data_IF_399480912727
#
_entry.id   IF_399480912727
#
_cell.length_a   1.000
_cell.length_b   1.000
_cell.length_c   1.000
_cell.angle_alpha   90.00
_cell.angle_beta   90.00
_cell.angle_gamma   90.00
#
_symmetry.space_group_name_H-M   'P 1'
#
loop_
_entity.id
_entity.type
_entity.pdbx_description
1 polymer ?
#
# COMPACT_ATOMS: atom_id res chain seq x y z
N UNK A 1 20.59 1.71 9.79
CA UNK A 1 20.20 0.13 9.59
C UNK A 1 18.48 0.27 9.16
N UNK A 2 18.44 -0.09 8.02
CA UNK A 2 16.72 -0.31 8.02
C UNK A 2 16.07 -1.23 8.85
N UNK A 3 14.97 -0.54 10.15
CA UNK A 3 14.03 -1.36 10.40
C UNK A 3 13.14 -1.94 9.47
N UNK A 4 12.97 -2.61 8.96
CA UNK A 4 12.05 -3.36 8.22
C UNK A 4 10.88 -4.13 9.17
N UNK A 5 9.65 -3.84 9.57
CA UNK A 5 8.83 -4.49 9.93
C UNK A 5 7.41 -5.21 8.88
N UNK A 6 7.28 -6.38 9.19
CA UNK A 6 6.37 -7.17 8.13
C UNK A 6 5.42 -7.74 9.14
N UNK A 7 4.34 -7.08 9.64
CA UNK A 7 3.10 -7.29 10.74
C UNK A 7 2.09 -8.27 9.90
N UNK A 8 1.98 -9.09 10.03
CA UNK A 8 0.67 -10.54 9.76
C UNK A 8 -0.75 -9.84 10.03
N UNK A 9 -0.37 -8.94 11.21
CA UNK A 9 -2.11 -8.27 11.49
C UNK A 9 -2.17 -6.82 11.69
N UNK A 10 -2.72 -6.54 10.74
CA UNK A 10 -2.40 -5.01 10.02
C UNK A 10 -3.41 -4.15 10.86
N UNK A 11 -2.48 -3.02 11.62
CA UNK A 11 -2.98 -2.44 12.19
C UNK A 11 -3.98 -1.41 11.28
N UNK A 12 -4.85 -1.53 11.12
CA UNK A 12 -6.19 -1.38 10.52
C UNK A 12 -6.78 -0.38 11.74
N UNK A 13 -7.12 -1.26 12.84
CA UNK A 13 -7.96 0.30 13.25
C UNK A 13 -7.53 1.53 13.86
N UNK A 14 -6.06 1.33 14.20
CA UNK A 14 -5.40 2.46 14.23
C UNK A 14 -3.86 3.19 13.44
N UNK A 15 -4.66 3.57 12.25
CA UNK A 15 -3.46 3.46 10.78
C UNK A 15 -3.48 4.90 11.13
N UNK A 16 -4.25 5.89 11.45
CA UNK A 16 -4.24 7.11 11.72
C UNK A 16 -3.43 7.53 13.03
N UNK A 17 -2.45 6.19 13.66
CA UNK A 17 -1.73 6.82 14.99
C UNK A 17 -0.29 6.15 14.56
N UNK A 18 -0.50 6.01 13.14
CA UNK A 18 1.50 5.33 12.61
C UNK A 18 1.81 6.30 12.50
N UNK A 19 3.14 6.83 13.64
CA UNK A 19 4.01 7.57 13.01
C UNK A 19 4.93 7.13 11.91
N UNK A 20 5.06 7.90 10.58
CA UNK A 20 5.20 7.76 9.71
C UNK A 20 5.29 8.86 8.73
N UNK A 21 5.69 9.66 7.94
CA UNK A 21 5.13 11.23 6.83
C UNK A 21 4.62 10.57 5.56
N UNK A 22 4.43 9.30 4.97
CA UNK A 22 4.02 8.40 3.97
C UNK A 22 3.20 7.43 3.99
N UNK A 23 2.06 7.29 3.65
CA UNK A 23 1.49 5.93 3.57
C UNK A 23 1.18 5.28 2.28
N UNK A 24 1.87 4.44 1.77
CA UNK A 24 1.55 3.70 0.16
C UNK A 24 0.38 2.75 0.52
N UNK A 25 -0.99 3.06 -0.19
CA UNK A 25 -1.99 2.02 0.12
C UNK A 25 -1.91 1.88 -1.72
N UNK A 26 -2.84 0.72 -1.91
CA UNK A 26 -3.08 0.08 -3.07
C UNK A 26 -4.72 0.02 -3.59
N UNK A 27 -4.83 0.12 -4.93
CA UNK A 27 -6.25 0.46 -5.27
C UNK A 27 -6.30 -1.08 -6.79
N UNK A 28 -7.42 -2.04 -6.68
CA UNK A 28 -7.69 -2.93 -7.99
C UNK A 28 -8.94 -1.91 -9.00
N UNK A 29 -8.37 -1.91 -9.99
CA UNK A 29 -8.93 -1.60 -11.73
C UNK A 29 -10.39 -1.95 -11.21
N UNK A 30 -10.66 -2.71 -10.93
CA UNK A 30 -12.12 -3.28 -11.04
C UNK A 30 -12.87 -4.24 -9.88
N UNK A 31 -12.45 -3.32 -8.65
CA UNK A 31 -13.54 -3.79 -7.35
C UNK A 31 -14.61 -2.71 -7.32
N UNK A 32 -14.78 -1.38 -7.94
CA UNK A 32 -15.47 -0.51 -7.59
C UNK A 32 -15.66 0.05 -6.27
N UNK A 33 -14.47 -0.16 -5.68
CA UNK A 33 -14.24 0.79 -4.22
C UNK A 33 -13.38 0.40 -3.48
N UNK A 34 -12.41 1.26 -2.81
CA UNK A 34 -11.10 1.13 -1.83
C UNK A 34 -11.42 0.02 -0.87
N UNK A 35 -10.40 -1.09 -1.01
CA UNK A 35 -10.60 -2.46 -0.28
C UNK A 35 -9.35 -2.67 0.47
N UNK A 36 -9.34 -3.31 2.02
CA UNK A 36 -8.45 -3.67 2.28
C UNK A 36 -7.66 -1.98 3.24
N UNK A 37 -6.79 -1.72 3.62
CA UNK A 37 -5.84 -0.19 4.35
C UNK A 37 -6.85 0.55 3.82
N UNK A 38 -6.80 0.51 2.18
CA UNK A 38 -6.80 1.70 1.16
C UNK A 38 -8.71 2.08 1.58
N UNK A 39 -9.42 0.89 1.70
CA UNK A 39 -11.08 1.65 2.29
C UNK A 39 -10.91 1.78 3.85
N UNK A 40 -10.37 1.40 4.75
CA UNK A 40 -10.12 2.30 6.08
C UNK A 40 -9.49 3.80 5.89
N UNK A 41 -8.57 3.80 4.90
CA UNK A 41 -8.21 5.15 4.81
C UNK A 41 -9.19 6.08 4.15
N UNK A 42 -10.00 5.73 2.88
CA UNK A 42 -11.02 6.01 2.53
C UNK A 42 -11.73 6.37 3.59
N UNK A 43 -12.27 6.01 4.35
CA UNK A 43 -13.54 5.55 5.35
C UNK A 43 -13.52 6.89 6.30
N UNK A 44 -12.14 7.09 6.75
CA UNK A 44 -11.28 8.14 7.34
C UNK A 44 -11.58 9.32 6.88
N UNK A 45 -11.64 9.31 5.65
CA UNK A 45 -11.13 10.48 5.18
C UNK A 45 -12.79 11.21 4.31
N UNK A 46 -13.75 10.53 4.76
CA UNK A 46 -15.00 10.52 4.26
C UNK A 46 -15.10 10.16 2.62
N UNK A 47 -14.56 9.49 2.58
CA UNK A 47 -14.69 8.64 1.07
C UNK A 47 -14.22 9.78 -0.25
N UNK A 48 -13.06 10.35 0.39
CA UNK A 48 -11.91 11.07 -0.55
C UNK A 48 -11.45 9.92 -1.82
N UNK A 49 -10.90 8.89 -1.48
CA UNK A 49 -10.41 8.59 -2.51
C UNK A 49 -11.56 7.67 -3.71
N UNK A 50 -12.61 7.14 -2.96
CA UNK A 50 -14.17 6.70 -3.85
C UNK A 50 -13.95 7.92 -4.64
N UNK A 51 -14.57 8.90 -4.45
CA UNK A 51 -14.73 10.14 -5.00
C UNK A 51 -14.37 10.28 -6.06
N UNK A 52 -12.51 10.64 -5.83
CA UNK A 52 -11.67 10.56 -6.96
C UNK A 52 -11.82 9.29 -7.96
N UNK A 53 -11.92 8.18 -7.69
CA UNK A 53 -12.45 7.40 -8.64
C UNK A 53 -13.46 7.68 -9.11
N UNK A 54 -14.39 7.72 -8.68
CA UNK A 54 -15.73 8.36 -9.53
C UNK A 54 -15.54 9.70 -10.51
N UNK A 55 -14.72 10.56 -9.71
CA UNK A 55 -14.48 11.80 -10.73
C UNK A 55 -13.00 11.24 -12.05
N UNK A 56 -12.55 9.97 -11.79
CA UNK A 56 -12.16 9.40 -13.08
C UNK A 56 -10.46 10.14 -12.52
N UNK A 57 -10.10 10.77 -11.59
CA UNK A 57 -8.56 11.29 -11.30
C UNK A 57 -7.45 10.00 -10.82
N UNK A 58 -8.21 8.97 -10.53
CA UNK A 58 -7.65 7.63 -9.87
C UNK A 58 -8.52 5.91 -10.36
N UNK A 59 -7.35 5.12 -11.27
CA UNK A 59 -8.35 4.50 -11.88
C UNK A 59 -7.45 2.92 -11.19
N UNK A 60 -6.36 3.06 -10.66
CA UNK A 60 -6.06 1.82 -10.02
C UNK A 60 -5.59 1.07 -10.89
N UNK A 61 -5.27 1.86 -12.22
CA UNK A 61 -4.40 0.95 -13.03
C UNK A 61 -3.06 0.31 -12.85
N UNK A 62 -2.54 -0.58 -13.65
CA UNK A 62 -1.38 -1.14 -13.16
C UNK A 62 0.20 -0.23 -13.05
N UNK A 63 0.36 0.21 -11.82
CA UNK A 63 1.53 0.78 -11.83
C UNK A 63 1.45 2.53 -11.99
N UNK A 64 -0.12 2.94 -11.49
CA UNK A 64 -0.29 4.01 -11.15
C UNK A 64 -0.10 4.76 -10.20
N UNK A 65 0.40 5.60 -10.05
CA UNK A 65 0.47 5.95 -8.66
C UNK A 65 0.51 7.41 -8.80
N UNK A 66 -0.63 8.03 -7.48
CA UNK A 66 -1.13 9.27 -7.14
C UNK A 66 -0.38 9.38 -5.60
N UNK A 67 0.16 10.82 -5.87
CA UNK A 67 0.50 11.49 -4.51
C UNK A 67 -0.27 12.60 -4.10
N UNK A 68 -1.15 12.43 -2.74
CA UNK A 68 -1.86 13.24 -2.29
C UNK A 68 -1.40 13.79 -1.03
N UNK A 69 -1.82 15.40 -0.86
CA UNK A 69 -1.80 15.30 0.78
C UNK A 69 -3.17 14.42 1.70
N UNK A 70 -2.34 14.16 2.97
CA UNK A 70 -3.04 13.80 3.87
C UNK A 70 -3.62 14.80 4.86
N UNK A 71 -4.54 15.04 5.48
CA UNK A 71 -4.98 15.74 6.23
C UNK A 71 -5.16 15.53 7.57
N UNK A 72 -5.57 15.66 8.67
CA UNK A 72 -6.14 15.12 10.10
C UNK A 72 -7.15 14.29 9.90
N UNK A 73 -7.09 12.97 10.91
CA UNK A 73 -6.66 12.64 11.72
C UNK A 73 -5.63 12.05 11.74
N UNK A 74 -4.95 11.75 10.59
CA UNK A 74 -3.63 10.94 10.30
C UNK A 74 -2.62 11.74 11.05
N UNK A 75 -1.13 11.05 11.74
CA UNK A 75 -0.54 11.46 11.82
C UNK A 75 0.58 11.78 10.43
N UNK A 76 0.53 10.96 10.02
CA UNK A 76 0.94 11.31 8.25
C UNK A 76 0.36 12.60 7.64
N UNK A 77 1.51 12.89 6.71
CA UNK A 77 0.86 14.15 6.13
C UNK A 77 0.87 13.74 4.31
N UNK A 78 0.96 12.03 4.02
CA UNK A 78 1.30 12.32 2.50
C UNK A 78 0.37 10.75 2.10
N UNK A 79 -0.57 10.95 0.93
CA UNK A 79 -1.33 9.79 0.75
C UNK A 79 -0.24 9.33 -0.76
N UNK A 80 0.15 7.96 -0.64
CA UNK A 80 0.46 7.97 -1.83
C UNK A 80 -0.17 5.96 -2.37
N UNK A 81 -0.97 6.52 -3.31
CA UNK A 81 -1.91 5.43 -4.07
C UNK A 81 -1.55 4.77 -5.11
N UNK A 82 -1.03 3.29 -5.11
CA UNK A 82 -0.83 2.77 -6.21
C UNK A 82 -1.47 1.87 -6.98
N UNK A 83 -1.57 1.76 -8.32
CA UNK A 83 -2.29 0.79 -8.74
C UNK A 83 -1.69 -0.54 -9.22
N UNK A 84 -2.91 -1.38 -8.89
CA UNK A 84 -2.44 -2.71 -8.97
C UNK A 84 -2.84 -3.67 -10.49
N UNK A 85 -3.98 -2.87 -11.18
CA UNK A 85 -4.20 -3.29 -12.31
C UNK A 85 -5.41 -3.86 -11.75
N UNK A 86 -6.36 -4.61 -12.84
CA UNK A 86 -7.44 -5.85 -12.65
C UNK A 86 -7.17 -6.98 -11.51
N UNK A 87 -8.01 -7.40 -10.38
CA UNK A 87 -7.99 -8.09 -9.16
C UNK A 87 -7.62 -9.38 -9.65
N UNK A 88 -8.03 -9.86 -10.94
CA UNK A 88 -8.17 -11.20 -11.41
C UNK A 88 -6.72 -11.32 -11.38
N UNK A 89 -6.61 -10.30 -12.07
CA UNK A 89 -4.58 -10.48 -12.68
C UNK A 89 -3.45 -10.57 -11.37
N UNK A 90 -4.16 -10.23 -9.89
CA UNK A 90 -3.21 -10.05 -9.01
C UNK A 90 -2.72 -11.84 -8.44
N UNK A 91 -1.82 -11.71 -8.87
CA UNK A 91 -0.41 -12.71 -8.86
C UNK A 91 0.82 -12.47 -8.20
N UNK A 92 1.53 -13.06 -8.20
CA UNK A 92 2.91 -13.31 -7.38
C UNK A 92 4.10 -12.73 -8.23
N UNK A 93 3.86 -12.67 -9.61
CA UNK A 93 4.49 -12.49 -10.60
C UNK A 93 4.39 -10.66 -10.89
N UNK A 94 2.97 -10.38 -10.51
CA UNK A 94 2.62 -9.04 -10.54
C UNK A 94 3.19 -8.20 -9.08
N UNK A 95 3.06 -9.01 -7.99
CA UNK A 95 3.38 -8.70 -6.58
C UNK A 95 5.56 -8.25 -6.96
N UNK A 96 5.86 -9.45 -7.46
CA UNK A 96 7.01 -9.10 -7.56
C UNK A 96 8.04 -7.95 -8.71
N UNK A 97 6.85 -7.38 -9.75
CA UNK A 97 7.03 -6.55 -10.75
C UNK A 97 6.29 -4.99 -10.16
N UNK A 98 5.72 -5.00 -8.94
CA UNK A 98 5.41 -3.94 -8.24
C UNK A 98 6.33 -3.45 -7.21
N UNK A 99 7.37 -4.13 -6.21
CA UNK A 99 7.95 -4.21 -5.51
C UNK A 99 8.81 -3.30 -5.95
N UNK A 100 9.66 -3.38 -6.78
CA UNK A 100 10.86 -2.06 -7.23
C UNK A 100 10.52 -1.04 -8.17
N UNK A 101 9.29 -1.07 -7.94
CA UNK A 101 8.50 0.06 -8.39
C UNK A 101 8.22 1.43 -7.69
N UNK A 102 7.50 0.43 -6.25
CA UNK A 102 7.21 0.92 -5.00
C UNK A 102 8.06 1.48 -4.26
N UNK A 103 9.34 0.50 -4.22
CA UNK A 103 11.19 1.61 -3.67
C UNK A 103 11.29 2.28 -4.33
N UNK A 104 11.38 2.46 -5.84
CA UNK A 104 11.77 3.66 -6.44
C UNK A 104 11.06 4.89 -6.25
N UNK A 105 9.56 4.87 -6.05
CA UNK A 105 8.45 6.10 -5.62
C UNK A 105 9.21 6.28 -4.42
N UNK A 106 9.18 5.24 -3.30
CA UNK A 106 9.73 5.84 -2.20
C UNK A 106 10.94 6.62 -1.94
N UNK A 107 11.77 5.89 -2.88
CA UNK A 107 13.36 6.47 -2.73
C UNK A 107 13.02 8.28 -3.48
N UNK A 108 12.46 8.21 -3.99
CA UNK A 108 12.01 9.48 -5.11
C UNK A 108 11.09 10.76 -3.90
N UNK A 109 10.34 10.11 -3.33
CA UNK A 109 9.67 11.16 -2.33
C UNK A 109 10.74 11.07 -1.32
N UNK A 110 11.51 10.10 -0.69
CA UNK A 110 12.71 10.54 0.50
C UNK A 110 11.62 11.02 1.75
N UNK A 111 10.65 10.17 2.18
CA UNK A 111 10.31 9.87 3.38
C UNK A 111 11.63 9.35 4.40
N UNK A 112 11.13 9.93 5.41
CA UNK A 112 11.68 9.18 6.44
C UNK A 112 11.32 8.07 7.77
N UNK A 113 10.20 8.49 7.25
CA UNK A 113 9.61 6.67 7.48
C UNK A 113 7.98 6.45 6.72
N UNK A 114 7.69 5.45 6.26
CA UNK A 114 6.49 4.88 5.73
C UNK A 114 6.24 3.57 6.18
N UNK A 115 4.70 4.13 6.01
CA UNK A 115 3.94 2.59 5.85
C UNK A 115 3.74 2.05 4.62
N UNK A 116 3.50 0.56 3.96
CA UNK A 116 3.31 0.22 2.97
C UNK A 116 2.16 -0.85 3.33
N UNK A 117 1.68 -0.91 2.35
CA UNK A 117 0.35 -1.26 2.60
C UNK A 117 -0.44 -2.87 1.34
N UNK A 118 -0.27 -3.83 1.20
CA UNK A 118 0.15 -4.66 0.21
C UNK A 118 -1.16 -5.69 0.43
N UNK A 119 -2.14 -5.69 -0.33
CA UNK A 119 -2.74 -6.91 -0.81
C UNK A 119 -2.69 -8.41 -0.47
N UNK A 120 -2.76 -9.33 0.16
CA UNK A 120 -2.85 -10.57 0.24
C UNK A 120 -2.83 -11.21 -0.89
N UNK A 121 -2.18 -12.12 -1.29
CA UNK A 121 -2.83 -12.86 -2.80
C UNK A 121 -3.66 -14.02 -2.34
N UNK A 122 -4.77 -13.91 -3.40
CA UNK A 122 -5.92 -14.37 -3.35
C UNK A 122 -5.89 -16.04 -2.96
N UNK A 123 -5.13 -16.99 -3.52
CA UNK A 123 -5.16 -18.59 -3.46
C UNK A 123 -5.11 -18.99 -1.83
N UNK A 124 -5.87 -19.74 -1.42
CA UNK A 124 -5.83 -20.51 -0.19
C UNK A 124 -4.17 -21.21 -0.07
N UNK A 125 -3.99 -21.48 -0.67
CA UNK A 125 -2.52 -22.61 -1.03
C UNK A 125 -1.14 -21.32 -0.38
N UNK A 126 -2.04 -20.08 -0.46
CA UNK A 126 -0.30 -18.95 -0.76
C UNK A 126 -0.20 -18.09 1.11
N UNK A 127 -1.23 -18.64 2.08
CA UNK A 127 -0.87 -18.43 3.32
C UNK A 127 0.00 -17.57 3.72
N UNK A 128 1.24 -17.60 3.17
CA UNK A 128 2.42 -16.63 3.44
C UNK A 128 3.10 -16.03 2.51
N UNK A 129 2.36 -16.56 0.84
CA UNK A 129 3.65 -16.53 -0.24
C UNK A 129 3.64 -15.08 -0.15
N UNK A 130 2.78 -14.04 -0.02
CA UNK A 130 2.93 -12.42 -0.18
C UNK A 130 3.49 -11.78 1.02
N UNK A 131 4.21 -12.34 1.94
CA UNK A 131 4.72 -11.67 3.52
C UNK A 131 6.73 -12.79 2.83
N UNK A 132 6.34 -13.81 2.08
CA UNK A 132 8.20 -14.49 1.79
C UNK A 132 8.52 -13.37 0.76
N UNK A 133 7.56 -13.21 -0.73
CA UNK A 133 8.22 -12.24 -1.52
C UNK A 133 8.43 -10.91 -1.27
N UNK A 134 7.64 -10.62 -0.19
CA UNK A 134 8.09 -9.50 0.08
C UNK A 134 9.36 -9.10 1.14
N UNK A 135 9.05 -10.11 1.88
CA UNK A 135 10.56 -10.20 2.86
C UNK A 135 11.92 -10.58 2.13
N UNK A 136 11.97 -11.58 1.14
CA UNK A 136 13.00 -12.12 0.14
C UNK A 136 13.51 -10.76 -0.81
N UNK A 137 12.57 -9.69 -1.14
CA UNK A 137 13.07 -8.82 -2.07
C UNK A 137 13.49 -7.35 -1.36
N UNK A 138 12.79 -7.54 0.09
CA UNK A 138 13.58 -6.49 1.08
C UNK A 138 14.53 -6.57 1.90
N UNK A 139 15.12 -7.93 2.18
CA UNK A 139 16.32 -8.59 2.81
C UNK A 139 17.50 -8.36 2.32
N UNK A 140 17.61 -8.14 0.79
CA UNK A 140 18.89 -7.56 0.07
C UNK A 140 18.94 -6.02 -0.03
N UNK A 141 18.13 -5.29 0.40
CA UNK A 141 18.32 -3.67 0.66
C UNK A 141 18.47 -3.17 1.80
N UNK A 142 19.90 -2.54 1.72
CA UNK A 142 19.73 -1.58 2.38
C UNK A 142 19.48 -0.08 2.35
N UNK A 143 18.87 0.63 3.27
CA UNK A 143 17.83 1.68 2.77
C UNK A 143 17.76 2.46 3.90
N UNK A 144 18.24 3.91 4.31
CA UNK A 144 18.30 4.56 5.49
C UNK A 144 16.95 5.12 5.83
N UNK A 145 15.75 4.44 5.76
CA UNK A 145 14.38 5.09 5.88
C UNK A 145 13.63 3.64 6.71
N UNK A 146 12.88 4.28 7.60
CA UNK A 146 11.90 2.94 8.59
C UNK A 146 10.47 2.63 7.28
N UNK A 147 10.61 1.59 6.93
CA UNK A 147 9.45 0.76 6.02
C UNK A 147 9.00 0.13 6.91
N UNK A 148 7.46 0.28 7.32
CA UNK A 148 6.50 -0.61 8.18
C UNK A 148 5.57 -0.99 6.94
N UNK A 149 5.45 -2.90 6.50
CA UNK A 149 4.99 -3.24 5.81
C UNK A 149 3.75 -3.83 6.12
N UNK A 150 2.55 -3.37 5.97
CA UNK A 150 1.53 -4.46 6.28
C UNK A 150 0.70 -4.94 5.25
N UNK A 151 0.36 -6.26 5.41
CA UNK A 151 -0.59 -7.17 4.68
C UNK A 151 -2.09 -7.26 4.61
N UNK A 152 -2.97 -7.38 3.72
CA UNK A 152 -4.38 -7.33 4.48
C UNK A 152 -4.81 -8.10 3.10
N UNK A 153 -6.01 -8.73 3.97
CA UNK A 153 -7.16 -9.68 2.93
C UNK A 153 -7.50 -8.59 1.92
N UNK A 154 -8.59 -8.87 0.73
CA UNK A 154 -8.84 -8.32 0.13
C UNK A 154 -10.39 -8.66 0.50
N UNK A 155 -11.10 -8.55 1.90
CA UNK A 155 -12.77 -8.86 1.73
C UNK A 155 -13.71 -8.06 1.76
#
# INVERSE_FOLDING_TARGET
MAMLSIDPYPKIDFIEDIQTDLIFTTLFEDLGAPKGIAGMVDWRLNGFISHTMLDQKVHGTFRECTLMPLDPPFQSSRLCIVGLGSWRSYNSLQLKRLLPMLLRTIMHLKPTACLVCIPKLLKESYKNETQAIVSEFFSEIDIDIKIDIQTTPIA
#
